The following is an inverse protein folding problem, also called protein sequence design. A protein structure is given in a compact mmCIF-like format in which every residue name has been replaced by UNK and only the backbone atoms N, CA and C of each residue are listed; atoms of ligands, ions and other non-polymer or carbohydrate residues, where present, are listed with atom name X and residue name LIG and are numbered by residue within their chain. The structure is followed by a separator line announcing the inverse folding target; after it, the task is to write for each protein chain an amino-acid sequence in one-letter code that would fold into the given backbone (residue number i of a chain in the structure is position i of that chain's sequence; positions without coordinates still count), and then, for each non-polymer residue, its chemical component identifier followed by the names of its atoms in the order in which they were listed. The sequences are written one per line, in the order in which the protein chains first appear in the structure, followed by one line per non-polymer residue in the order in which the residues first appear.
data_IF_682352636323
#
_entry.id   IF_682352636323
#
_cell.length_a   1.000
_cell.length_b   1.000
_cell.length_c   1.000
_cell.angle_alpha   90.00
_cell.angle_beta   90.00
_cell.angle_gamma   90.00
#
_symmetry.space_group_name_H-M   'P 1'
#
loop_
_entity.id
_entity.type
_entity.pdbx_description
1 polymer ?
#
# COMPACT_ATOMS: atom_id res chain seq x y z
N UNK A 1 14.31 -20.19 -9.44
CA UNK A 1 13.38 -19.84 -9.09
C UNK A 1 12.55 -20.66 -7.99
N UNK A 2 12.25 -21.87 -8.42
CA UNK A 2 11.32 -22.41 -7.42
C UNK A 2 12.02 -22.70 -6.18
N UNK A 3 13.12 -22.83 -5.87
CA UNK A 3 13.50 -23.34 -4.42
C UNK A 3 13.73 -21.57 -3.98
N UNK A 4 13.88 -20.89 -4.40
CA UNK A 4 13.67 -19.42 -3.71
C UNK A 4 12.41 -18.81 -3.05
N UNK A 5 11.23 -19.32 -4.20
CA UNK A 5 10.15 -19.00 -3.46
C UNK A 5 9.77 -20.13 -2.71
N UNK A 6 9.97 -20.82 -2.93
CA UNK A 6 9.66 -22.07 -1.59
C UNK A 6 10.24 -21.54 -0.03
N UNK A 7 11.21 -21.45 -0.36
CA UNK A 7 12.20 -20.76 0.69
C UNK A 7 11.45 -19.59 1.81
N UNK A 8 11.30 -18.90 0.67
CA UNK A 8 10.34 -17.39 0.62
C UNK A 8 9.01 -17.55 1.22
N UNK A 9 8.49 -18.68 0.75
CA UNK A 9 6.93 -18.89 1.32
C UNK A 9 7.20 -19.64 2.76
N UNK A 10 8.05 -20.60 2.89
CA UNK A 10 8.25 -21.20 3.84
C UNK A 10 8.36 -20.06 5.33
N UNK A 11 9.53 -19.05 4.48
CA UNK A 11 9.85 -17.90 5.60
C UNK A 11 8.75 -17.30 6.22
N UNK A 12 7.70 -17.05 5.08
CA UNK A 12 6.44 -16.31 5.42
C UNK A 12 5.48 -16.62 6.43
N UNK A 13 5.71 -18.16 6.79
CA UNK A 13 5.02 -18.77 7.67
C UNK A 13 4.82 -18.63 8.78
N UNK A 14 6.56 -18.53 10.03
CA UNK A 14 6.69 -17.92 11.45
C UNK A 14 6.62 -16.49 11.24
N UNK A 15 6.35 -15.57 10.49
CA UNK A 15 6.01 -14.09 10.16
C UNK A 15 5.04 -13.59 11.02
N UNK A 16 4.09 -15.04 9.35
CA UNK A 16 2.59 -14.08 9.55
C UNK A 16 1.80 -14.60 11.35
N UNK A 17 2.82 -16.21 11.83
CA UNK A 17 2.37 -16.28 13.06
C UNK A 17 2.42 -15.36 13.99
N UNK A 18 3.69 -15.12 14.25
CA UNK A 18 4.23 -13.93 15.28
C UNK A 18 3.40 -12.30 14.93
N UNK A 19 3.32 -11.87 13.67
CA UNK A 19 2.32 -10.89 13.55
C UNK A 19 0.64 -11.16 14.31
N UNK A 20 0.09 -12.61 13.66
CA UNK A 20 -1.09 -12.59 14.48
C UNK A 20 -1.38 -12.77 16.04
N UNK A 21 0.01 -13.48 16.53
CA UNK A 21 0.08 -13.64 18.00
C UNK A 21 0.05 -12.03 18.56
N UNK A 22 0.90 -11.62 17.69
CA UNK A 22 1.55 -9.93 18.34
C UNK A 22 0.14 -9.26 18.44
N UNK A 23 -0.86 -9.20 16.85
CA UNK A 23 -1.98 -8.23 17.32
C UNK A 23 -2.85 -8.54 18.05
N UNK A 24 -3.72 -10.06 18.88
CA UNK A 24 -3.74 -10.44 19.88
C UNK A 24 -3.42 -10.33 21.12
N UNK A 25 -2.15 -10.17 21.20
CA UNK A 25 -1.21 -9.63 22.61
C UNK A 25 -1.66 -8.08 23.11
N UNK A 26 -1.24 -7.47 21.84
CA UNK A 26 -1.62 -6.32 22.04
C UNK A 26 -2.98 -5.98 22.17
N UNK A 27 -3.87 -6.44 21.51
CA UNK A 27 -4.98 -6.28 21.32
C UNK A 27 -5.65 -6.41 22.71
N UNK A 28 -5.16 -7.72 23.07
CA UNK A 28 -5.66 -8.03 24.92
C UNK A 28 -4.81 -7.23 25.80
N UNK A 29 -3.84 -6.12 25.56
CA UNK A 29 -3.45 -5.40 26.62
C UNK A 29 -4.26 -3.89 26.00
N UNK A 30 -4.91 -3.86 25.37
CA UNK A 30 -5.54 -2.57 24.93
C UNK A 30 -6.08 -2.04 26.06
N UNK A 31 -6.29 -0.61 26.12
CA UNK A 31 -7.81 -0.20 27.24
C UNK A 31 -8.58 -0.21 26.67
N UNK A 32 -9.39 -0.47 25.21
CA UNK A 32 -10.88 -0.63 24.73
C UNK A 32 -11.30 -1.80 25.16
N UNK A 33 -12.24 -1.57 25.37
CA UNK A 33 -13.15 -2.77 25.78
C UNK A 33 -14.33 -2.94 24.75
N UNK A 34 -13.63 -4.51 24.30
CA UNK A 34 -14.89 -4.70 23.52
C UNK A 34 -16.54 -4.99 23.16
N UNK A 35 -16.24 -5.43 24.51
CA UNK A 35 -17.88 -5.32 25.15
C UNK A 35 -18.73 -4.28 24.72
N UNK A 36 -17.96 -2.95 25.18
CA UNK A 36 -18.48 -1.68 25.22
C UNK A 36 -18.62 -1.18 23.95
N UNK A 37 -17.55 -1.53 22.96
CA UNK A 37 -17.70 -1.19 21.65
C UNK A 37 -18.73 -2.11 20.52
N UNK A 38 -19.01 -3.41 20.99
CA UNK A 38 -20.33 -3.86 20.43
C UNK A 38 -21.45 -3.48 20.75
N UNK A 39 -21.68 -3.07 22.02
CA UNK A 39 -23.10 -2.71 22.73
C UNK A 39 -23.46 -1.65 21.97
N UNK A 40 -22.20 -0.59 21.74
CA UNK A 40 -22.39 1.06 21.56
C UNK A 40 -23.45 1.80 22.60
N UNK A 41 -24.38 2.61 22.19
CA UNK A 41 -24.80 3.24 23.07
C UNK A 41 -26.41 2.36 23.69
N UNK A 42 -26.63 1.06 23.05
CA UNK A 42 -27.77 -0.02 24.02
C UNK A 42 -26.53 -0.06 25.42
N UNK A 43 -25.24 -0.43 25.45
CA UNK A 43 -24.58 -0.64 26.24
C UNK A 43 -24.09 0.11 27.86
N UNK A 44 -24.83 1.33 27.44
CA UNK A 44 -25.26 2.54 28.74
C UNK A 44 -26.32 2.16 29.54
N UNK A 45 -27.58 0.95 28.69
CA UNK A 45 -28.92 0.91 29.10
C UNK A 45 -28.88 -0.74 29.86
N UNK A 46 -27.96 -1.45 29.61
CA UNK A 46 -27.68 -2.96 29.69
C UNK A 46 -27.49 -3.25 31.10
N UNK A 47 -28.13 -4.04 31.31
CA UNK A 47 -27.66 -4.86 32.69
C UNK A 47 -26.41 -5.40 32.87
N UNK A 48 -25.59 -5.53 33.99
CA UNK A 48 -24.21 -5.88 34.00
C UNK A 48 -24.25 -8.01 34.06
N UNK A 49 -25.73 -8.36 33.70
CA UNK A 49 -26.06 -9.54 33.60
C UNK A 49 -26.22 -9.74 32.16
N UNK A 50 -26.49 -8.70 31.28
CA UNK A 50 -26.52 -8.28 29.64
C UNK A 50 -24.82 -8.52 29.20
N UNK A 51 -24.35 -7.57 29.22
CA UNK A 51 -23.20 -7.25 29.51
C UNK A 51 -22.10 -8.71 29.64
N UNK A 52 -22.51 -9.07 30.62
CA UNK A 52 -21.76 -10.54 31.02
C UNK A 52 -22.22 -11.34 30.01
N UNK A 53 -23.13 -11.88 29.88
CA UNK A 53 -23.38 -12.80 28.55
C UNK A 53 -22.72 -12.56 27.43
N UNK A 54 -22.44 -10.99 27.13
CA UNK A 54 -22.11 -10.97 25.83
C UNK A 54 -20.51 -11.14 25.74
N UNK A 55 -19.81 -10.55 26.88
CA UNK A 55 -18.37 -10.86 27.49
C UNK A 55 -18.40 -12.65 26.93
N UNK A 56 -19.14 -13.47 27.33
CA UNK A 56 -18.89 -14.86 27.43
C UNK A 56 -19.37 -15.15 26.11
N UNK A 57 -20.56 -14.66 25.63
CA UNK A 57 -20.19 -15.09 23.90
C UNK A 57 -19.07 -14.54 23.05
N UNK A 58 -18.82 -13.29 23.41
CA UNK A 58 -17.31 -12.98 22.56
C UNK A 58 -16.05 -13.19 22.92
N UNK A 59 -16.57 -14.04 24.13
CA UNK A 59 -15.02 -15.00 24.29
C UNK A 59 -14.06 -13.81 24.85
N UNK A 60 -14.22 -12.93 25.55
CA UNK A 60 -13.30 -11.96 25.89
C UNK A 60 -12.44 -12.63 27.18
N UNK A 61 -13.01 -13.04 27.90
CA UNK A 61 -13.29 -14.15 29.19
C UNK A 61 -11.97 -14.57 29.08
N UNK A 62 -11.91 -15.14 28.01
CA UNK A 62 -11.01 -16.41 27.51
C UNK A 62 -9.25 -15.71 27.22
N UNK A 63 -8.12 -16.49 28.13
CA UNK A 63 -6.79 -16.03 27.74
C UNK A 63 -6.61 -15.38 25.97
N UNK A 64 -5.79 -14.72 25.84
CA UNK A 64 -5.48 -14.39 24.01
C UNK A 64 -5.03 -15.33 23.28
N UNK A 65 -4.05 -16.40 24.27
CA UNK A 65 -3.44 -17.24 23.66
C UNK A 65 -4.17 -18.41 22.95
N UNK A 66 -5.38 -18.74 23.89
CA UNK A 66 -6.51 -19.41 23.33
C UNK A 66 -7.53 -18.60 22.06
N UNK A 67 -8.10 -17.63 22.24
CA UNK A 67 -8.71 -17.21 21.68
C UNK A 67 -7.91 -16.91 20.39
N UNK A 68 -6.42 -16.68 19.95
CA UNK A 68 -5.89 -16.37 18.93
C UNK A 68 -5.71 -17.71 18.05
N UNK A 69 -5.28 -19.21 19.15
CA UNK A 69 -5.24 -20.58 18.98
C UNK A 69 -6.54 -20.78 18.06
N UNK A 70 -7.75 -20.33 18.79
CA UNK A 70 -9.01 -20.75 18.28
C UNK A 70 -9.21 -19.67 16.94
N UNK A 71 -8.87 -18.72 16.72
CA UNK A 71 -9.23 -18.11 15.69
C UNK A 71 -7.99 -18.74 14.83
N UNK A 72 -7.12 -18.94 15.02
CA UNK A 72 -5.82 -19.58 13.62
C UNK A 72 -6.22 -20.53 13.49
N UNK A 73 -6.62 -21.51 14.38
CA UNK A 73 -7.41 -22.96 13.47
C UNK A 73 -8.65 -22.74 12.69
N UNK A 74 -9.70 -21.94 12.90
CA UNK A 74 -10.92 -21.79 11.81
C UNK A 74 -10.30 -20.74 10.78
N UNK A 75 -9.33 -20.01 11.19
CA UNK A 75 -8.66 -19.22 9.60
C UNK A 75 -8.13 -20.15 8.55
N UNK A 76 -7.16 -21.44 9.28
CA UNK A 76 -6.89 -22.19 8.17
C UNK A 76 -7.62 -23.51 7.84
N UNK A 77 -9.22 -23.08 8.48
CA UNK A 77 -10.40 -24.00 8.14
C UNK A 77 -11.01 -22.88 6.72
N UNK A 78 -10.39 -22.03 6.77
CA UNK A 78 -11.07 -20.82 6.00
C UNK A 78 -12.29 -19.97 6.59
N UNK A 79 -12.29 -20.24 7.69
CA UNK A 79 -13.20 -19.46 8.69
C UNK A 79 -12.68 -18.45 9.69
N UNK A 80 -12.55 -17.03 8.89
CA UNK A 80 -12.07 -15.68 8.98
C UNK A 80 -12.24 -15.37 10.51
N UNK A 81 -14.03 -15.54 11.09
CA UNK A 81 -14.73 -15.28 11.51
C UNK A 81 -15.86 -14.07 11.74
N UNK A 82 -16.94 -13.40 12.71
CA UNK A 82 -17.75 -12.65 12.31
C UNK A 82 -16.49 -10.78 12.46
N UNK A 83 -17.07 -10.04 12.26
CA UNK A 83 -16.36 -8.85 12.65
C UNK A 83 -17.31 -8.20 13.88
N UNK A 84 -17.27 -8.17 14.80
CA UNK A 84 -18.14 -7.79 15.51
C UNK A 84 -18.62 -6.45 16.12
N UNK A 85 -18.00 -5.56 15.03
CA UNK A 85 -18.34 -4.26 14.91
C UNK A 85 -19.12 -4.23 13.76
N UNK A 86 -18.85 -4.46 12.56
CA UNK A 86 -19.56 -4.44 11.22
C UNK A 86 -20.50 -5.80 11.06
N UNK A 87 -20.89 -6.49 11.98
CA UNK A 87 -22.16 -7.65 12.41
C UNK A 87 -21.80 -8.60 10.69
N UNK A 88 -21.04 -8.92 10.44
CA UNK A 88 -20.72 -9.41 8.98
C UNK A 88 -19.50 -10.27 9.08
N UNK A 89 -19.66 -11.27 8.60
CA UNK A 89 -18.42 -12.19 8.15
C UNK A 89 -17.05 -10.98 7.89
N UNK A 90 -16.15 -11.56 8.60
CA UNK A 90 -14.62 -10.60 8.21
C UNK A 90 -14.26 -11.04 6.65
N UNK A 91 -14.53 -12.13 5.84
CA UNK A 91 -14.39 -12.68 4.11
C UNK A 91 -15.21 -11.56 4.02
N UNK A 92 -16.33 -11.26 4.23
CA UNK A 92 -17.27 -10.21 3.31
C UNK A 92 -16.89 -8.83 3.01
N UNK A 93 -16.40 -8.25 4.56
CA UNK A 93 -15.58 -6.97 4.87
C UNK A 93 -14.11 -6.83 4.15
N UNK A 94 -13.20 -8.04 3.87
CA UNK A 94 -12.69 -8.11 2.82
C UNK A 94 -12.72 -8.28 1.43
N UNK A 95 -13.69 -8.94 0.89
CA UNK A 95 -13.87 -9.14 -0.18
C UNK A 95 -14.54 -7.53 -1.01
N UNK A 96 -15.56 -7.09 -0.37
CA UNK A 96 -16.10 -5.68 -0.61
C UNK A 96 -15.41 -4.62 -0.50
N UNK A 97 -14.10 -4.54 0.31
CA UNK A 97 -13.17 -3.54 0.20
C UNK A 97 -11.76 -3.61 -0.39
N UNK A 98 -10.76 -4.87 -0.96
CA UNK A 98 -9.77 -4.75 -1.38
C UNK A 98 -9.78 -4.49 -2.49
N UNK A 99 -10.75 -4.44 -3.52
CA UNK A 99 -11.07 -4.08 -4.84
C UNK A 99 -10.68 -2.16 -4.52
N UNK A 100 -11.10 -1.87 -3.64
CA UNK A 100 -11.09 -0.52 -4.30
C UNK A 100 -9.58 0.00 -3.40
N UNK A 101 -9.37 -0.54 -2.37
CA UNK A 101 -7.59 -0.24 -2.00
C UNK A 101 -6.50 -0.71 -3.00
N UNK A 102 -6.74 -1.99 -4.08
CA UNK A 102 -6.17 -2.50 -5.31
C UNK A 102 -5.93 -1.14 -6.23
N UNK A 103 -7.17 -0.96 -6.61
CA UNK A 103 -7.36 -0.30 -7.50
C UNK A 103 -6.50 1.50 -7.38
N UNK A 104 -6.60 1.68 -5.97
CA UNK A 104 -6.09 2.80 -5.43
C UNK A 104 -4.62 3.05 -5.40
N UNK A 105 -4.08 1.74 -4.88
CA UNK A 105 -2.70 1.25 -5.34
C UNK A 105 -2.11 1.49 -6.38
N UNK A 106 -2.74 0.53 -7.24
CA UNK A 106 -2.39 0.15 -8.51
C UNK A 106 -1.99 1.46 -9.43
N UNK A 107 -3.53 2.85 -9.39
CA UNK A 107 -3.44 3.62 -10.25
C UNK A 107 -2.52 4.84 -9.36
N UNK A 108 -2.09 4.64 -7.84
CA UNK A 108 -1.07 5.44 -7.55
C UNK A 108 0.80 5.50 -7.79
N UNK A 109 0.62 4.03 -7.90
CA UNK A 109 1.92 3.23 -8.30
C UNK A 109 2.53 3.68 -9.95
N UNK A 110 1.59 3.33 -10.90
CA UNK A 110 1.38 3.60 -12.25
C UNK A 110 1.90 5.37 -12.60
N UNK A 111 1.05 5.83 -11.77
CA UNK A 111 1.43 7.49 -11.49
C UNK A 111 2.73 8.10 -11.15
N UNK A 112 3.28 7.19 -9.65
CA UNK A 112 4.79 7.16 -9.52
C UNK A 112 5.58 6.72 -10.76
N UNK A 113 5.06 5.48 -11.26
CA UNK A 113 5.95 4.85 -11.76
C UNK A 113 6.09 6.01 -13.60
N UNK A 114 5.23 6.04 -14.26
CA UNK A 114 5.19 6.60 -15.32
C UNK A 114 5.34 8.35 -15.21
N UNK A 115 5.72 8.88 -14.37
CA UNK A 115 5.64 10.20 -13.63
C UNK A 115 7.36 10.23 -13.67
N UNK A 116 7.85 9.36 -12.36
CA UNK A 116 9.03 9.33 -11.81
C UNK A 116 10.33 8.99 -12.91
N UNK A 117 9.56 8.27 -13.83
CA UNK A 117 10.93 7.64 -14.41
C UNK A 117 10.36 8.36 -16.10
N UNK A 118 9.61 9.45 -16.64
CA UNK A 118 9.77 10.60 -17.40
C UNK A 118 10.78 11.39 -16.83
N UNK A 119 10.47 11.91 -15.93
CA UNK A 119 11.33 13.02 -15.07
C UNK A 119 12.48 12.50 -14.59
N UNK A 120 12.34 11.70 -14.03
CA UNK A 120 14.08 11.01 -14.36
C UNK A 120 14.84 10.62 -15.50
N UNK A 121 14.25 10.59 -16.66
CA UNK A 121 14.81 10.01 -17.81
C UNK A 121 15.15 11.67 -18.39
N UNK A 122 14.40 12.68 -18.03
CA UNK A 122 14.68 14.22 -18.27
C UNK A 122 15.68 14.86 -17.97
N UNK A 123 15.91 14.72 -16.39
CA UNK A 123 16.96 15.15 -15.66
C UNK A 123 18.14 14.32 -15.91
N UNK A 124 18.33 13.17 -15.74
CA UNK A 124 19.42 12.31 -16.66
C UNK A 124 20.09 12.89 -17.51
N UNK A 125 19.24 13.09 -18.99
CA UNK A 125 19.59 13.70 -19.88
C UNK A 125 20.41 15.25 -20.42
N UNK A 126 20.19 15.91 -18.73
CA UNK A 126 20.37 17.19 -18.25
C UNK A 126 20.83 17.38 -17.20
N UNK A 127 21.92 16.42 -16.80
CA UNK A 127 22.47 16.64 -15.46
C UNK A 127 23.24 17.63 -15.13
N UNK A 128 22.60 18.47 -14.30
CA UNK A 128 23.31 19.73 -13.46
C UNK A 128 22.50 21.06 -13.97
N UNK A 129 22.00 20.42 -15.18
CA UNK A 129 20.97 21.30 -15.23
C UNK A 129 19.91 22.22 -14.85
N UNK A 130 19.25 23.26 -15.05
CA UNK A 130 18.23 23.90 -14.02
C UNK A 130 16.98 23.23 -13.48
N UNK A 131 16.22 22.27 -14.84
CA UNK A 131 15.31 21.18 -14.79
C UNK A 131 15.57 20.09 -13.87
N UNK A 132 17.02 19.33 -14.10
CA UNK A 132 17.35 18.87 -13.03
C UNK A 132 17.05 18.86 -11.90
N UNK A 133 17.90 20.25 -11.16
CA UNK A 133 17.98 20.62 -10.32
C UNK A 133 16.56 21.26 -9.55
N UNK A 134 15.88 21.76 -10.38
CA UNK A 134 14.26 21.99 -10.01
C UNK A 134 13.36 20.80 -9.94
N UNK A 135 13.67 19.81 -10.29
CA UNK A 135 12.75 18.91 -9.94
C UNK A 135 13.55 18.13 -9.02
N UNK A 136 14.73 18.12 -8.87
CA UNK A 136 15.39 17.01 -8.00
C UNK A 136 15.06 17.95 -6.84
N UNK A 137 14.93 19.19 -6.63
CA UNK A 137 14.56 19.72 -5.39
C UNK A 137 12.86 19.94 -5.11
N UNK A 138 12.55 19.31 -5.95
CA UNK A 138 10.86 19.20 -5.80
C UNK A 138 10.97 17.92 -5.23
N UNK A 139 11.06 17.31 -5.78
CA UNK A 139 11.38 15.42 -5.13
C UNK A 139 11.40 15.09 -3.76
N UNK A 140 13.03 16.36 -3.65
CA UNK A 140 13.35 15.83 -1.90
C UNK A 140 11.98 16.44 -1.20
N UNK A 141 11.42 17.91 -1.38
CA UNK A 141 10.64 18.05 -0.82
C UNK A 141 9.11 17.54 -0.66
N UNK A 142 8.76 16.77 -1.61
CA UNK A 142 7.78 15.80 -1.74
C UNK A 142 7.99 14.82 -0.85
N UNK A 143 9.38 14.15 -0.91
CA UNK A 143 9.54 13.22 0.09
C UNK A 143 9.79 12.81 1.60
N UNK A 144 9.59 14.93 1.96
CA UNK A 144 9.52 15.41 3.33
C UNK A 144 8.50 15.64 3.67
N UNK A 145 7.78 15.58 2.41
CA UNK A 145 5.92 15.64 3.13
C UNK A 145 5.25 14.44 3.63
N UNK A 146 4.77 14.90 4.30
CA UNK A 146 3.27 13.76 4.90
C UNK A 146 2.52 13.60 4.01
N UNK A 147 2.31 12.25 3.11
CA UNK A 147 1.19 12.05 2.64
C UNK A 147 -0.28 12.63 3.06
N UNK A 148 -0.33 12.46 3.89
CA UNK A 148 -1.57 12.69 4.11
C UNK A 148 -1.78 14.34 4.45
N UNK A 149 -0.90 15.48 4.54
CA UNK A 149 -1.10 16.79 4.83
C UNK A 149 -1.26 16.81 3.38
N UNK A 150 -0.28 16.35 2.36
CA UNK A 150 -0.30 16.59 0.41
C UNK A 150 -2.18 16.39 0.30
N UNK A 151 -2.57 15.05 0.68
CA UNK A 151 -3.89 14.71 0.87
C UNK A 151 -4.71 16.27 1.16
N UNK A 152 -4.73 17.05 2.49
CA UNK A 152 -5.01 17.86 2.93
C UNK A 152 -5.55 18.63 1.71
N UNK A 153 -4.07 19.17 1.39
CA UNK A 153 -3.49 20.69 0.61
C UNK A 153 -4.93 20.36 -0.95
N UNK A 154 -4.36 18.97 -1.40
CA UNK A 154 -4.73 18.54 -2.80
C UNK A 154 -6.46 18.75 -2.52
N UNK A 155 -7.21 18.70 -1.11
CA UNK A 155 -8.57 18.57 -0.94
C UNK A 155 -8.93 20.13 -0.94
N UNK A 156 -8.21 20.73 -0.01
CA UNK A 156 -8.42 22.31 0.09
C UNK A 156 -8.30 23.09 -1.61
N UNK A 157 -7.28 22.81 -2.61
CA UNK A 157 -6.63 23.69 -3.76
C UNK A 157 -8.10 23.10 -4.41
N UNK A 158 -7.85 21.65 -5.12
CA UNK A 158 -8.44 21.32 -6.22
C UNK A 158 -10.29 20.87 -5.91
N UNK A 159 -10.59 20.94 -4.52
CA UNK A 159 -12.07 20.50 -3.72
C UNK A 159 -12.78 21.48 -3.53
N UNK A 160 -12.12 22.42 -2.87
CA UNK A 160 -12.72 23.47 -2.18
C UNK A 160 -12.67 24.83 -3.01
N UNK A 161 -11.13 25.27 -3.66
CA UNK A 161 -11.15 26.34 -3.72
C UNK A 161 -11.27 26.26 -5.41
N UNK A 162 -10.78 25.25 -5.91
CA UNK A 162 -11.55 25.12 -7.35
C UNK A 162 -12.31 24.52 -7.94
N UNK A 163 -13.47 23.76 -7.06
CA UNK A 163 -14.65 22.99 -7.28
C UNK A 163 -14.69 21.82 -8.52
N UNK A 164 -13.14 21.55 -8.77
CA UNK A 164 -12.73 20.87 -10.15
C UNK A 164 -12.63 19.37 -9.87
N UNK A 165 -12.30 18.94 -8.70
CA UNK A 165 -12.51 17.16 -8.33
C UNK A 165 -13.47 17.27 -7.06
N UNK A 166 -14.03 16.01 -6.77
CA UNK A 166 -14.46 16.02 -5.50
C UNK A 166 -13.44 15.63 -4.53
N UNK A 167 -13.75 16.10 -3.51
CA UNK A 167 -13.31 15.99 -1.84
C UNK A 167 -12.79 14.60 -1.62
N UNK A 168 -13.53 13.75 -1.58
CA UNK A 168 -13.67 12.07 -1.08
C UNK A 168 -14.72 11.19 -1.47
N UNK A 169 -15.01 9.97 -0.98
CA UNK A 169 -16.04 9.31 -1.34
C UNK A 169 -15.68 8.10 -2.44
N UNK A 170 -16.36 7.62 -2.82
CA UNK A 170 -16.79 7.07 -3.92
C UNK A 170 -17.11 7.34 -5.01
N UNK A 171 -18.39 8.15 -4.75
CA UNK A 171 -19.80 8.62 -5.91
C UNK A 171 -19.84 9.87 -4.84
N UNK A 172 -21.08 11.01 -6.03
CA UNK A 172 -21.34 12.27 -5.32
C UNK A 172 -22.89 11.62 -4.40
N UNK A 173 -22.74 12.75 -3.42
CA UNK A 173 -23.69 11.96 -2.02
C UNK A 173 -25.40 12.14 -2.52
N UNK A 174 -25.43 12.09 -3.83
CA UNK A 174 -26.78 12.23 -4.36
C UNK A 174 -27.31 11.21 -5.41
N UNK A 175 -26.43 10.30 -5.73
CA UNK A 175 -26.20 9.03 -6.57
C UNK A 175 -26.23 7.71 -5.80
N UNK A 176 -27.56 7.27 -5.86
CA UNK A 176 -27.38 5.68 -5.75
C UNK A 176 -26.83 4.88 -6.38
N UNK A 177 -26.01 4.79 -7.68
CA UNK A 177 -25.04 4.09 -8.51
C UNK A 177 -23.69 4.78 -8.92
N UNK A 178 -22.92 3.55 -8.79
CA UNK A 178 -21.87 4.01 -8.81
C UNK A 178 -21.41 3.51 -10.34
N UNK A 179 -20.81 4.50 -10.62
CA UNK A 179 -20.55 4.63 -12.19
C UNK A 179 -19.43 4.70 -12.48
N UNK A 180 -18.44 4.38 -13.58
CA UNK A 180 -17.17 3.94 -14.02
C UNK A 180 -16.78 5.66 -14.13
N UNK A 181 -17.30 6.58 -14.17
CA UNK A 181 -16.50 8.12 -14.42
C UNK A 181 -16.65 8.52 -12.99
N UNK A 182 -17.99 8.65 -12.10
CA UNK A 182 -17.69 8.79 -10.84
C UNK A 182 -16.54 8.05 -10.02
N UNK A 183 -15.95 6.91 -10.18
CA UNK A 183 -15.02 6.64 -9.53
C UNK A 183 -13.77 7.36 -10.11
N UNK A 184 -13.48 7.09 -11.64
CA UNK A 184 -12.13 7.95 -12.09
C UNK A 184 -12.19 9.16 -11.31
N UNK A 185 -13.04 9.78 -11.86
CA UNK A 185 -13.18 11.67 -10.65
C UNK A 185 -12.74 11.40 -9.40
N UNK A 186 -13.42 11.05 -8.72
CA UNK A 186 -13.10 10.14 -6.78
C UNK A 186 -11.73 9.79 -6.83
N UNK A 187 -11.14 9.19 -7.82
CA UNK A 187 -9.53 8.05 -7.86
C UNK A 187 -9.07 9.17 -7.76
N UNK A 188 -8.93 10.20 -8.63
CA UNK A 188 -7.96 11.11 -9.43
C UNK A 188 -7.19 12.00 -8.07
N UNK A 189 -7.35 12.48 -7.05
CA UNK A 189 -7.18 12.89 -5.88
C UNK A 189 -6.30 12.31 -5.16
N UNK A 190 -6.81 10.57 -4.51
CA UNK A 190 -6.33 10.03 -3.67
C UNK A 190 -5.05 9.61 -4.84
N UNK A 191 -5.44 9.03 -5.62
CA UNK A 191 -4.45 8.31 -6.40
C UNK A 191 -3.42 8.96 -6.89
N UNK A 192 -3.04 10.66 -7.21
CA UNK A 192 -2.40 11.26 -7.10
C UNK A 192 -1.46 11.85 -6.42
N UNK A 193 -2.18 12.20 -4.83
CA UNK A 193 -1.18 11.83 -3.50
C UNK A 193 -0.70 10.79 -3.56
N UNK A 194 -0.91 9.52 -3.19
CA UNK A 194 -0.04 8.50 -3.11
C UNK A 194 1.06 8.54 -4.01
N UNK A 195 0.62 8.47 -5.44
CA UNK A 195 1.40 8.77 -6.74
C UNK A 195 2.27 9.46 -6.30
N UNK A 196 2.31 10.59 -5.72
CA UNK A 196 3.04 11.97 -5.93
C UNK A 196 4.21 11.73 -4.67
N UNK A 197 3.74 11.23 -3.81
CA UNK A 197 4.46 10.48 -1.88
C UNK A 197 5.23 9.43 -2.49
N UNK A 198 5.02 8.19 -3.75
CA UNK A 198 6.12 7.57 -4.12
C UNK A 198 7.39 7.91 -5.19
N UNK A 199 6.36 9.69 -6.18
CA UNK A 199 7.19 9.81 -7.29
C UNK A 199 8.43 9.99 -6.73
N UNK A 200 8.81 10.98 -5.56
CA UNK A 200 10.47 11.06 -5.51
C UNK A 200 11.33 9.92 -5.78
N UNK A 201 11.26 8.71 -5.14
CA UNK A 201 11.75 7.33 -5.37
C UNK A 201 12.65 6.61 -6.88
N UNK A 202 10.99 6.85 -7.58
CA UNK A 202 11.62 6.37 -9.08
C UNK A 202 12.06 7.48 -9.68
N UNK A 203 11.97 8.68 -9.47
CA UNK A 203 12.62 9.79 -10.23
C UNK A 203 14.42 9.92 -9.69
N UNK A 204 14.15 9.59 -8.27
CA UNK A 204 16.07 9.37 -7.98
C UNK A 204 16.87 8.28 -8.81
N UNK A 205 15.94 7.27 -8.72
CA UNK A 205 16.48 5.73 -9.44
C UNK A 205 16.89 6.33 -10.74
N UNK A 206 15.69 6.47 -11.37
CA UNK A 206 15.76 6.45 -12.94
C UNK A 206 16.79 7.37 -12.79
N UNK A 207 17.03 8.55 -12.52
CA UNK A 207 18.05 9.76 -12.63
C UNK A 207 19.16 9.22 -12.76
N UNK A 208 19.54 8.36 -11.29
CA UNK A 208 21.19 8.15 -11.39
C UNK A 208 21.01 7.06 -12.35
N UNK A 209 20.50 6.10 -12.59
CA UNK A 209 20.82 4.88 -13.10
C UNK A 209 21.13 4.99 -14.47
N UNK A 210 19.72 5.86 -14.90
CA UNK A 210 19.76 6.51 -16.68
C UNK A 210 21.29 7.35 -16.90
N UNK A 211 21.42 8.43 -15.97
CA UNK A 211 22.64 9.33 -15.90
C UNK A 211 23.89 7.94 -15.76
N UNK A 212 24.13 7.33 -14.96
CA UNK A 212 25.01 6.61 -15.04
C UNK A 212 25.67 5.61 -16.38
N UNK A 213 24.34 5.12 -16.73
CA UNK A 213 24.49 4.37 -18.10
C UNK A 213 24.73 5.37 -19.34
N UNK A 214 24.61 6.79 -19.60
CA UNK A 214 24.66 7.86 -20.21
C UNK A 214 26.47 7.78 -20.22
N UNK A 215 26.95 7.32 -19.20
CA UNK A 215 28.43 7.56 -19.17
C UNK A 215 29.23 6.40 -19.04
N UNK A 216 28.85 5.61 -19.11
CA UNK A 216 29.40 4.07 -19.74
C UNK A 216 29.83 3.64 -21.30
N UNK A 217 30.89 2.84 -21.53
CA UNK A 217 31.92 2.75 -22.84
C UNK A 217 30.73 2.33 -24.07
N UNK A 218 29.74 1.20 -23.26
CA UNK A 218 28.71 0.98 -24.45
C UNK A 218 27.97 2.11 -25.26
N UNK A 219 27.65 2.98 -24.91
CA UNK A 219 26.96 4.23 -24.69
C UNK A 219 27.78 5.06 -25.64
N UNK A 220 29.12 5.22 -24.93
CA UNK A 220 30.23 6.12 -25.78
C UNK A 220 30.47 5.21 -27.16
N UNK A 221 30.33 4.37 -27.37
CA UNK A 221 30.69 3.33 -28.45
C UNK A 221 29.01 3.66 -29.64
N UNK A 222 28.60 3.70 -28.79
CA UNK A 222 27.51 3.57 -30.17
C UNK A 222 27.40 5.09 -30.03
N UNK A 223 27.39 6.08 -29.60
CA UNK A 223 27.48 7.50 -30.23
C UNK A 223 28.96 7.44 -31.25
N UNK A 224 29.79 7.18 -31.06
CA UNK A 224 31.44 6.53 -31.86
C UNK A 224 30.56 6.40 -33.42
N UNK A 225 30.18 5.46 -33.21
CA UNK A 225 29.36 4.89 -34.62
C UNK A 225 28.41 5.03 -35.45
N UNK A 226 28.22 6.66 -34.68
CA UNK A 226 27.03 7.94 -35.22
C UNK A 226 25.89 7.25 -35.36
N UNK A 227 25.25 6.68 -34.34
CA UNK A 227 24.34 6.79 -33.64
C UNK A 227 23.48 7.33 -33.55
N UNK A 228 22.00 7.84 -33.57
CA UNK A 228 21.38 9.14 -33.17
C UNK A 228 20.80 8.80 -31.76
N UNK A 229 20.94 9.95 -30.89
CA UNK A 229 20.86 9.61 -29.60
C UNK A 229 19.44 9.57 -28.98
N UNK A 230 18.26 9.61 -29.71
CA UNK A 230 16.95 8.50 -29.57
C UNK A 230 17.08 7.16 -29.24
N UNK A 231 18.27 6.78 -30.76
CA UNK A 231 18.61 5.03 -30.51
C UNK A 231 19.55 4.31 -29.48
N UNK A 232 20.46 5.67 -29.51
CA UNK A 232 21.66 5.71 -27.84
C UNK A 232 20.68 5.54 -26.32
N UNK A 233 19.28 6.18 -26.33
CA UNK A 233 18.97 6.53 -25.54
C UNK A 233 17.93 5.29 -24.73
N UNK A 234 17.38 4.94 -25.93
CA UNK A 234 16.18 3.82 -25.53
C UNK A 234 16.98 2.73 -25.82
N UNK A 235 18.10 2.18 -26.88
CA UNK A 235 18.82 0.58 -26.91
C UNK A 235 19.56 0.58 -25.85
N UNK A 236 20.33 1.50 -25.30
CA UNK A 236 21.48 1.41 -24.68
C UNK A 236 21.35 1.58 -23.26
N UNK A 237 21.12 3.01 -22.97
CA UNK A 237 20.95 3.32 -21.68
C UNK A 237 19.63 3.55 -20.59
N UNK A 238 18.51 3.45 -21.33
CA UNK A 238 17.31 2.80 -20.82
C UNK A 238 17.65 1.41 -20.16
N UNK A 239 17.95 0.38 -21.29
CA UNK A 239 18.07 -0.76 -20.66
C UNK A 239 18.78 -0.87 -20.22
N UNK A 240 19.89 -0.67 -19.33
CA UNK A 240 20.92 -0.85 -18.29
C UNK A 240 20.61 -0.34 -16.92
N UNK A 241 19.92 1.06 -17.42
CA UNK A 241 19.94 2.24 -15.81
C UNK A 241 18.88 2.11 -15.78
N UNK A 242 17.51 1.11 -16.34
CA UNK A 242 16.44 0.92 -15.39
C UNK A 242 15.96 -0.39 -14.59
N UNK A 243 17.49 -1.62 -14.88
CA UNK A 243 17.18 -1.98 -13.70
C UNK A 243 17.43 -2.11 -12.74
N UNK A 244 17.93 -0.58 -12.11
CA UNK A 244 17.89 -0.67 -10.15
C UNK A 244 16.34 -0.49 -9.69
N UNK A 245 15.49 0.51 -11.05
CA UNK A 245 14.48 0.47 -10.71
C UNK A 245 12.87 -0.90 -10.51
N UNK A 246 13.56 -1.98 -11.15
CA UNK A 246 12.54 -2.63 -10.90
C UNK A 246 12.75 -3.70 -9.95
N UNK A 247 14.09 -3.39 -8.99
CA UNK A 247 13.92 -3.88 -7.51
C UNK A 247 13.43 -2.63 -7.10
N UNK A 248 13.57 -1.98 -7.07
CA UNK A 248 12.75 -0.58 -6.29
C UNK A 248 11.21 -1.05 -6.26
N UNK A 249 10.22 -1.38 -7.67
CA UNK A 249 9.24 -1.33 -7.49
C UNK A 249 8.55 -2.66 -6.43
N UNK A 250 9.40 -3.83 -5.89
CA UNK A 250 8.81 -4.61 -4.78
C UNK A 250 8.90 -3.58 -3.38
N UNK A 251 10.34 -3.48 -2.90
CA UNK A 251 10.53 -3.38 -2.16
C UNK A 251 10.15 -1.56 -1.37
N UNK A 252 9.25 -0.80 -2.66
CA UNK A 252 7.93 0.08 -2.02
C UNK A 252 6.55 -0.31 -1.59
N UNK A 253 6.87 -1.97 -1.76
CA UNK A 253 4.92 -2.12 -1.55
C UNK A 253 4.75 -1.99 -0.32
N UNK A 254 5.73 -1.91 0.80
CA UNK A 254 5.48 -1.70 2.07
C UNK A 254 4.80 -0.40 2.40
N UNK A 255 5.38 1.04 1.97
CA UNK A 255 5.22 2.12 2.65
C UNK A 255 4.19 2.87 1.12
N UNK A 256 3.48 2.30 -0.16
CA UNK A 256 2.58 1.81 -0.52
C UNK A 256 1.54 1.84 -0.03
N UNK A 257 1.65 0.18 0.92
CA UNK A 257 0.18 -0.28 1.89
C UNK A 257 0.05 1.17 3.17
N UNK A 258 0.99 1.52 3.46
CA UNK A 258 1.24 2.37 4.53
C UNK A 258 0.16 3.64 4.31
N UNK A 259 0.96 4.37 3.18
CA UNK A 259 0.67 5.45 2.50
C UNK A 259 -0.74 5.19 2.23
N UNK A 260 -1.40 4.34 1.94
CA UNK A 260 -2.39 3.94 1.31
C UNK A 260 -3.40 3.88 2.29
N UNK A 261 -3.14 3.14 3.42
CA UNK A 261 -4.00 3.75 4.52
C UNK A 261 -4.44 4.92 5.19
N UNK A 262 -3.32 5.71 4.99
CA UNK A 262 -3.43 7.59 5.43
C UNK A 262 -4.27 8.15 4.32
N UNK A 263 -4.22 7.88 2.88
CA UNK A 263 -4.64 8.35 1.95
C UNK A 263 -6.63 8.10 1.94
N UNK A 264 -6.57 7.03 1.80
CA UNK A 264 -7.92 6.36 1.88
C UNK A 264 -8.74 6.51 3.14
N UNK A 265 -7.98 7.20 4.68
CA UNK A 265 -8.57 7.67 5.60
C UNK A 265 -8.96 9.09 5.31
N UNK A 266 -8.39 9.89 4.62
CA UNK A 266 -7.78 11.61 4.12
C UNK A 266 -9.23 11.15 3.31
N UNK A 267 -9.30 10.98 2.36
CA UNK A 267 -10.11 11.01 1.37
C UNK A 267 -11.84 10.55 1.65
N UNK A 268 -11.62 9.58 2.41
CA UNK A 268 -12.56 8.71 2.75
C UNK A 268 -13.21 7.70 1.38
N UNK A 269 -11.77 7.08 1.39
CA UNK A 269 -11.79 5.85 0.59
C UNK A 269 -12.38 4.39 0.74
N UNK A 270 -13.61 3.73 0.27
CA UNK A 270 -13.89 3.08 0.50
C UNK A 270 -12.63 1.56 0.71
N UNK A 271 -11.89 1.49 0.81
CA UNK A 271 -10.79 0.63 1.01
C UNK A 271 -10.87 -0.15 2.44
N UNK A 272 -9.77 -0.46 2.86
CA UNK A 272 -9.40 -1.49 4.02
C UNK A 272 -8.85 -0.89 5.02
N UNK A 273 -8.26 0.17 4.86
CA UNK A 273 -7.93 1.04 5.71
C UNK A 273 -9.18 1.63 6.78
N UNK A 274 -10.42 2.11 6.80
CA UNK A 274 -11.01 2.10 7.22
C UNK A 274 -11.65 1.24 8.12
N UNK A 275 -11.79 0.08 7.54
CA UNK A 275 -11.89 -0.90 8.30
C UNK A 275 -10.78 -1.85 9.42
N UNK A 276 -9.40 -1.29 8.82
CA UNK A 276 -8.61 -1.51 9.63
C UNK A 276 -8.43 -0.62 11.04
N UNK A 277 -8.93 0.46 10.92
CA UNK A 277 -8.84 2.10 11.78
C UNK A 277 -10.16 1.53 12.97
N UNK A 278 -11.43 1.38 12.33
CA UNK A 278 -12.47 0.84 12.96
C UNK A 278 -12.38 -0.25 13.56
N UNK A 279 -11.55 -1.44 13.21
CA UNK A 279 -10.76 -2.69 13.91
C UNK A 279 -10.54 -2.19 14.91
N UNK A 280 -9.34 -1.61 14.97
CA UNK A 280 -8.27 -1.41 15.86
C UNK A 280 -8.84 -0.78 17.52
N UNK A 281 -9.84 0.72 17.05
CA UNK A 281 -10.60 1.48 17.65
C UNK A 281 -11.13 0.52 18.90
N UNK A 282 -11.95 -0.17 17.86
CA UNK A 282 -13.34 -1.76 18.37
C UNK A 282 -12.39 -2.66 19.15
N UNK A 283 -11.16 -2.88 18.71
CA UNK A 283 -11.00 -4.01 19.35
C UNK A 283 -11.52 -5.53 18.86
N UNK A 284 -11.88 -5.20 17.62
CA UNK A 284 -12.33 -6.54 16.89
C UNK A 284 -11.15 -7.39 16.37
N UNK A 285 -10.95 -8.41 16.92
CA UNK A 285 -10.08 -9.49 16.87
C UNK A 285 -9.94 -10.11 15.58
N UNK A 286 -10.72 -10.49 15.38
CA UNK A 286 -10.96 -11.14 14.15
C UNK A 286 -10.78 -10.59 13.00
N UNK A 287 -11.25 -9.54 13.20
CA UNK A 287 -11.48 -8.45 11.87
C UNK A 287 -9.72 -7.81 11.92
N UNK A 288 -9.47 -7.69 12.83
CA UNK A 288 -8.26 -6.78 12.68
C UNK A 288 -6.66 -7.66 12.37
N UNK A 289 -6.87 -9.25 13.06
CA UNK A 289 -5.97 -10.20 12.29
C UNK A 289 -5.92 -10.70 11.12
N UNK A 290 -7.36 -10.68 10.56
CA UNK A 290 -7.72 -10.96 9.29
C UNK A 290 -6.78 -10.04 8.16
N UNK A 291 -7.24 -8.83 8.52
CA UNK A 291 -6.88 -7.41 7.89
C UNK A 291 -5.01 -7.24 8.11
N UNK A 292 -4.58 -7.41 9.05
CA UNK A 292 -3.36 -7.69 9.66
C UNK A 292 -2.33 -8.48 8.43
N UNK A 293 -3.05 -9.83 8.73
CA UNK A 293 -2.56 -10.65 7.38
C UNK A 293 -2.59 -10.84 6.16
N UNK A 294 -3.29 -9.81 5.79
CA UNK A 294 -3.95 -9.37 4.93
C UNK A 294 -2.67 -8.51 4.09
N UNK A 295 -2.27 -7.78 4.94
CA UNK A 295 -1.55 -6.74 4.93
C UNK A 295 -0.36 -7.10 4.96
N UNK A 296 0.34 -7.96 5.84
CA UNK A 296 1.80 -8.51 5.78
C UNK A 296 1.53 -9.35 4.44
N UNK A 297 0.38 -10.48 4.19
CA UNK A 297 0.47 -10.97 2.86
C UNK A 297 1.30 -10.13 1.72
N UNK A 298 0.24 -8.96 1.51
CA UNK A 298 0.65 -8.28 0.76
C UNK A 298 2.23 -7.60 0.26
N UNK A 299 2.58 -7.09 1.62
CA UNK A 299 4.43 -7.42 1.54
C UNK A 299 4.81 -8.22 1.37
N UNK A 300 4.91 -9.37 1.52
CA UNK A 300 5.85 -10.64 1.34
C UNK A 300 5.04 -11.19 -0.05
N UNK A 301 4.33 -10.64 -0.72
CA UNK A 301 3.89 -10.83 -1.99
C UNK A 301 4.57 -9.47 -3.17
N UNK A 302 4.82 -8.55 -2.51
CA UNK A 302 5.83 -7.26 -3.25
C UNK A 302 7.06 -7.71 -2.92
N UNK A 303 7.53 -8.04 -1.84
CA UNK A 303 9.08 -8.49 -1.66
C UNK A 303 8.90 -9.76 -2.76
N UNK A 304 8.48 -10.80 -3.01
CA UNK A 304 8.99 -12.02 -3.73
C UNK A 304 8.12 -11.57 -5.18
N UNK A 305 7.86 -10.80 -5.82
CA UNK A 305 7.72 -9.72 -7.03
C UNK A 305 8.73 -9.49 -7.34
N UNK A 306 9.30 -8.52 -6.61
CA UNK A 306 10.64 -7.70 -6.94
C UNK A 306 11.97 -8.84 -6.92
N UNK A 307 11.77 -9.74 -5.86
CA UNK A 307 13.07 -11.19 -6.25
C UNK A 307 12.93 -11.59 -7.53
N UNK A 308 11.86 -11.46 -8.03
CA UNK A 308 11.79 -12.55 -9.24
C UNK A 308 11.77 -11.41 -10.55
N UNK A 309 11.57 -10.22 -10.05
CA UNK A 309 11.70 -9.30 -11.03
C UNK A 309 12.88 -9.24 -11.48
N UNK A 310 13.76 -8.94 -10.39
CA UNK A 310 15.21 -8.82 -10.73
C UNK A 310 15.91 -9.86 -11.06
N UNK A 311 15.37 -10.77 -10.88
CA UNK A 311 16.14 -12.55 -11.69
C UNK A 311 16.05 -12.55 -13.11
N UNK A 312 14.83 -12.03 -13.56
CA UNK A 312 14.42 -12.27 -14.83
C UNK A 312 15.19 -10.79 -15.63
N UNK A 313 15.71 -9.75 -14.97
CA UNK A 313 16.37 -8.62 -15.06
C UNK A 313 17.58 -8.92 -15.58
N UNK A 314 18.25 -9.13 -14.26
CA UNK A 314 19.45 -9.91 -14.62
C UNK A 314 20.15 -11.64 -14.40
N UNK A 315 20.31 -11.98 -15.47
CA UNK A 315 20.36 -13.44 -15.35
C UNK A 315 22.11 -13.95 -14.64
N UNK A 316 22.64 -13.03 -14.53
CA UNK A 316 24.06 -13.02 -14.04
C UNK A 316 24.41 -12.80 -12.33
N UNK A 317 23.15 -12.33 -11.47
CA UNK A 317 22.51 -13.02 -9.84
C UNK A 317 22.56 -14.23 -10.36
N UNK A 318 23.37 -15.40 -9.77
CA UNK A 318 22.99 -16.44 -9.66
C UNK A 318 22.17 -16.60 -8.36
N UNK A 319 21.53 -17.78 -8.43
CA UNK A 319 20.34 -17.70 -7.24
C UNK A 319 21.03 -18.87 -6.74
N UNK A 320 21.73 -18.23 -6.05
CA UNK A 320 23.26 -19.31 -5.02
C UNK A 320 23.63 -18.24 -4.12
N UNK A 321 22.47 -18.65 -2.99
CA UNK A 321 22.46 -17.92 -1.54
C UNK A 321 21.94 -18.50 -0.32
#
# INVERSE_FOLDING_TARGET
MGRMAGRRILSAVPVLLAVTFGVFAVAAASPFDPVKAYAGTAGLTASQAELDQLRANLGVDQPFVQRWWDWLTSALGGDLGDSSVLRQPVADVIAERIGWSALLAIAAFAVAILLGTALGVLAARRRGGWLDRSVSSAAYTLEAAPAFWLGLLAIWFFALKLGALPAGGLTDTASDTVTPGQVISHLVLPAGVLGLSQLPWFFLYVRQGVGDALAEDPVRGARARGLAERTVLTGHALRSGMLPMLTLIGSRVPELITGALLVETVFSWPGIAAATVQAATSVDFPLLAALTVLATAAVLLGNLLSDLLYGLADPRVGFDG
#
